data_IF_869072404022
#
_entry.id   IF_869072404022
#
_cell.length_a   1.000
_cell.length_b   1.000
_cell.length_c   1.000
_cell.angle_alpha   90.00
_cell.angle_beta   90.00
_cell.angle_gamma   90.00
#
_symmetry.space_group_name_H-M   'P 1'
#
loop_
_entity.id
_entity.type
_entity.pdbx_description
1 polymer ?
#
# COMPACT_ATOMS: atom_id res chain seq x y z
N UNK A 1 -21.93 -11.40 19.18
CA UNK A 1 -20.13 -11.95 18.53
C UNK A 1 -19.57 -11.17 17.60
N UNK A 2 -18.21 -10.91 17.76
CA UNK A 2 -17.30 -9.79 17.27
C UNK A 2 -17.23 -10.07 15.46
N UNK A 3 -17.60 -9.21 14.91
CA UNK A 3 -17.47 -9.02 13.80
C UNK A 3 -15.85 -9.01 12.66
N UNK A 4 -15.61 -9.35 11.74
CA UNK A 4 -14.65 -9.15 10.96
C UNK A 4 -14.13 -8.04 9.91
N UNK A 5 -13.28 -7.41 10.61
CA UNK A 5 -13.21 -5.79 9.55
C UNK A 5 -11.91 -5.93 8.98
N UNK A 6 -11.92 -5.85 7.44
CA UNK A 6 -10.94 -5.32 6.58
C UNK A 6 -10.73 -3.97 6.82
N UNK A 7 -10.01 -3.31 7.60
CA UNK A 7 -9.79 -1.80 7.08
C UNK A 7 -8.76 -1.01 6.16
N UNK A 8 -9.14 -0.29 5.08
CA UNK A 8 -7.97 0.35 4.42
C UNK A 8 -7.93 1.75 4.86
N UNK A 9 -6.58 2.15 5.32
CA UNK A 9 -5.49 3.17 5.48
C UNK A 9 -5.13 3.95 4.34
N UNK A 10 -5.95 4.92 3.88
CA UNK A 10 -5.45 5.72 2.70
C UNK A 10 -3.41 6.31 3.05
N UNK A 11 -3.12 6.67 1.94
CA UNK A 11 -1.45 7.14 2.15
C UNK A 11 -1.31 8.42 2.93
N UNK A 12 -2.54 9.33 2.41
CA UNK A 12 -2.32 10.68 2.84
C UNK A 12 -3.00 10.86 4.47
N UNK A 13 -3.36 9.72 4.83
CA UNK A 13 -3.90 9.14 6.50
C UNK A 13 -2.32 9.10 7.27
N UNK A 14 -1.08 8.94 6.57
CA UNK A 14 0.07 8.53 6.64
C UNK A 14 0.87 9.98 6.38
N UNK A 15 1.31 10.16 5.38
CA UNK A 15 1.77 11.71 4.67
C UNK A 15 0.26 12.92 4.60
N UNK A 16 0.30 13.59 5.05
CA UNK A 16 -1.03 14.26 4.50
C UNK A 16 -0.12 15.30 3.11
N UNK A 17 -1.22 16.24 2.23
CA UNK A 17 -0.40 17.05 1.36
C UNK A 17 -0.08 18.51 1.79
N UNK A 18 1.08 18.63 1.66
CA UNK A 18 1.78 19.50 1.55
C UNK A 18 2.55 19.35 2.76
N UNK A 19 2.33 18.58 3.75
CA UNK A 19 2.83 18.13 4.69
C UNK A 19 4.60 17.89 4.48
N UNK A 20 5.69 17.98 5.36
CA UNK A 20 7.16 17.84 5.19
C UNK A 20 7.21 16.11 5.48
N UNK A 21 7.64 15.54 4.75
CA UNK A 21 7.92 14.21 4.78
C UNK A 21 8.67 13.49 5.42
N UNK A 22 8.92 13.90 6.71
CA UNK A 22 10.06 13.11 8.10
C UNK A 22 8.86 11.75 8.67
N UNK A 23 9.81 11.68 9.06
CA UNK A 23 9.56 10.51 9.72
C UNK A 23 8.34 10.78 11.13
N UNK A 24 8.96 11.58 11.87
CA UNK A 24 8.07 12.03 12.87
C UNK A 24 6.70 12.68 12.57
N UNK A 25 6.62 12.88 11.06
CA UNK A 25 5.23 13.50 10.69
C UNK A 25 4.77 12.57 10.46
N UNK A 26 5.14 11.28 9.75
CA UNK A 26 4.30 10.21 9.45
C UNK A 26 4.21 9.40 10.26
N UNK A 27 4.30 8.90 11.72
CA UNK A 27 4.79 8.42 12.76
C UNK A 27 3.79 9.22 13.70
N UNK A 28 3.55 10.38 13.55
CA UNK A 28 2.35 11.13 14.60
C UNK A 28 1.03 11.19 13.75
N UNK A 29 0.92 10.87 12.82
CA UNK A 29 -0.51 10.57 11.82
C UNK A 29 -0.45 9.47 11.99
N UNK A 30 0.07 8.33 12.05
CA UNK A 30 0.06 6.90 12.61
C UNK A 30 -0.87 6.78 13.57
N UNK A 31 0.42 7.79 14.87
CA UNK A 31 -0.47 7.55 15.90
C UNK A 31 -1.46 8.12 16.03
N UNK A 32 -2.71 8.82 15.41
CA UNK A 32 -3.86 9.09 15.33
C UNK A 32 -4.89 8.33 14.60
N UNK A 33 -4.73 8.01 13.51
CA UNK A 33 -4.96 6.95 12.56
C UNK A 33 -5.52 5.75 13.47
N UNK A 34 -4.55 4.98 14.29
CA UNK A 34 -4.15 3.86 14.69
C UNK A 34 -5.31 4.34 15.80
N UNK A 35 -5.54 5.02 16.79
CA UNK A 35 -6.57 5.53 17.70
C UNK A 35 -7.57 5.17 17.71
N UNK A 36 -8.52 5.08 16.38
CA UNK A 36 -9.75 4.50 15.99
C UNK A 36 -9.92 3.15 15.86
N UNK A 37 -8.45 2.68 15.41
CA UNK A 37 -8.72 1.13 15.18
C UNK A 37 -8.83 0.28 16.19
N UNK A 38 -8.13 0.90 17.40
CA UNK A 38 -7.88 -0.22 18.46
C UNK A 38 -9.57 0.25 19.36
N UNK A 39 -10.06 1.44 19.27
CA UNK A 39 -11.47 1.44 20.14
C UNK A 39 -12.52 0.60 18.67
N UNK A 40 -12.05 -0.37 17.30
CA UNK A 40 -12.52 -1.43 16.80
C UNK A 40 -12.31 -2.72 17.60
N UNK A 41 -11.26 -2.84 18.06
CA UNK A 41 -10.59 -4.32 18.82
C UNK A 41 -11.19 -4.31 19.98
N UNK A 42 -11.07 -3.05 21.04
CA UNK A 42 -11.88 -3.30 22.20
C UNK A 42 -13.23 -3.08 22.41
N UNK A 43 -13.89 -3.23 21.05
CA UNK A 43 -15.22 -3.53 21.00
C UNK A 43 -15.53 -5.18 20.56
N UNK A 44 -14.09 -5.93 20.77
CA UNK A 44 -14.47 -7.55 20.27
C UNK A 44 -14.49 -7.69 18.74
N UNK A 45 -14.08 -6.71 18.28
CA UNK A 45 -14.29 -7.29 16.21
C UNK A 45 -12.99 -7.81 16.43
N UNK A 46 -12.22 -8.31 15.36
CA UNK A 46 -11.17 -8.94 15.03
C UNK A 46 -11.24 -7.66 13.22
N UNK A 47 -9.93 -7.55 13.44
CA UNK A 47 -9.36 -6.40 12.44
C UNK A 47 -7.89 -6.46 11.60
N UNK A 48 -8.02 -6.61 10.38
CA UNK A 48 -7.11 -6.34 9.70
C UNK A 48 -6.78 -5.15 8.78
N UNK A 49 -5.50 -4.53 8.97
CA UNK A 49 -5.14 -3.51 8.16
C UNK A 49 -4.87 -3.54 7.06
N UNK A 50 -5.23 -3.41 5.63
CA UNK A 50 -4.38 -2.16 4.75
C UNK A 50 -4.20 -0.91 4.40
N UNK A 51 -3.48 -0.70 4.06
CA UNK A 51 -3.02 0.77 4.05
C UNK A 51 -2.29 1.21 2.80
N UNK A 52 -2.48 2.42 2.29
CA UNK A 52 -1.58 2.94 1.07
C UNK A 52 -0.20 2.53 1.30
N UNK A 53 0.66 3.46 0.15
CA UNK A 53 2.20 3.70 0.26
C UNK A 53 2.76 4.49 -0.70
N UNK A 54 1.92 5.57 -1.33
CA UNK A 54 2.07 6.25 -2.76
C UNK A 54 3.26 7.29 -2.03
N UNK A 55 2.81 8.07 -1.19
CA UNK A 55 4.14 9.05 -0.59
C UNK A 55 5.51 8.61 -0.56
N UNK A 56 5.16 7.02 0.67
CA UNK A 56 6.47 6.28 1.11
C UNK A 56 7.17 5.95 0.09
N UNK A 57 6.51 5.01 -0.97
CA UNK A 57 7.10 4.21 -2.08
C UNK A 57 8.02 5.40 -3.02
N UNK A 58 7.05 6.63 -3.64
CA UNK A 58 7.28 7.21 -4.05
C UNK A 58 8.86 8.47 -3.69
N UNK A 59 9.19 8.24 -2.16
CA UNK A 59 10.32 8.81 -1.81
C UNK A 59 11.19 7.86 -1.65
N UNK A 60 11.28 6.49 -1.60
CA UNK A 60 11.90 5.39 -1.50
C UNK A 60 12.41 5.38 -2.92
N UNK A 61 11.50 5.31 -4.15
CA UNK A 61 12.00 5.57 -5.52
C UNK A 61 13.03 6.44 -5.61
N UNK A 62 12.54 7.75 -5.15
CA UNK A 62 13.16 9.25 -5.07
C UNK A 62 14.69 8.43 -4.87
N UNK A 63 15.01 8.23 -3.76
CA UNK A 63 16.28 7.94 -3.07
C UNK A 63 16.77 6.75 -4.16
N UNK A 64 16.50 5.80 -4.50
CA UNK A 64 17.00 4.36 -5.38
C UNK A 64 17.40 5.67 -6.62
N UNK A 65 16.46 6.38 -7.19
CA UNK A 65 17.13 7.18 -8.43
C UNK A 65 18.26 8.59 -7.92
N UNK A 66 18.28 9.03 -6.57
CA UNK A 66 19.62 9.82 -6.41
C UNK A 66 20.71 9.13 -5.90
N UNK A 67 20.62 7.72 -5.88
CA UNK A 67 21.99 6.87 -5.75
C UNK A 67 22.53 6.14 -6.69
N UNK A 68 21.48 6.09 -7.81
CA UNK A 68 21.92 5.47 -9.50
C UNK A 68 23.26 5.10 -9.78
N UNK A 69 23.76 5.74 -9.68
CA UNK A 69 25.31 6.37 -9.75
C UNK A 69 26.68 5.44 -9.10
N UNK A 70 25.98 4.98 -7.82
CA UNK A 70 26.26 4.62 -6.76
C UNK A 70 25.97 2.89 -6.66
N UNK A 71 24.99 2.90 -6.53
CA UNK A 71 23.67 1.56 -6.20
C UNK A 71 23.08 1.21 -7.38
N UNK A 72 22.67 0.06 -8.12
CA UNK A 72 21.38 -0.09 -8.86
C UNK A 72 20.61 -0.08 -8.12
N UNK A 73 19.46 1.25 -8.52
CA UNK A 73 18.09 0.75 -8.52
C UNK A 73 17.10 0.05 -8.86
N UNK A 74 16.77 -0.20 -7.17
CA UNK A 74 15.58 -1.43 -7.15
C UNK A 74 14.43 -1.17 -8.54
N UNK A 75 13.89 -2.49 -7.98
CA UNK A 75 13.00 -2.67 -9.17
C UNK A 75 11.78 -2.26 -8.45
N UNK A 76 10.66 -1.36 -9.07
CA UNK A 76 9.31 -1.06 -8.19
C UNK A 76 8.71 -1.64 -7.25
N UNK A 77 8.11 -3.02 -7.40
CA UNK A 77 8.15 -4.20 -6.72
C UNK A 77 9.32 -4.70 -5.50
N UNK A 78 10.34 -4.27 -5.24
CA UNK A 78 11.00 -4.03 -4.03
C UNK A 78 11.47 -3.01 -3.33
N UNK A 79 11.08 -1.86 -4.15
CA UNK A 79 10.61 -0.66 -3.28
C UNK A 79 9.25 -0.32 -2.25
N UNK A 80 8.47 -1.36 -3.29
CA UNK A 80 7.12 -1.72 -3.26
C UNK A 80 7.37 -2.65 -1.20
N UNK A 81 8.04 -3.78 -1.05
CA UNK A 81 8.60 -4.34 -0.09
C UNK A 81 8.89 -3.71 0.93
N UNK A 82 9.98 -2.53 0.40
CA UNK A 82 10.65 -1.63 1.84
C UNK A 82 9.72 -0.75 2.15
N UNK A 83 8.54 -0.35 1.41
CA UNK A 83 7.66 0.52 1.79
C UNK A 83 6.27 -0.33 2.87
N UNK A 84 6.35 -1.60 2.77
CA UNK A 84 5.47 -2.22 3.56
C UNK A 84 5.99 -2.55 4.90
N UNK A 85 7.82 -2.87 5.11
CA UNK A 85 8.10 -3.05 6.02
C UNK A 85 8.02 -1.52 6.82
N UNK A 86 8.55 -0.31 6.39
CA UNK A 86 8.58 0.94 6.48
C UNK A 86 7.07 1.29 7.18
N UNK A 87 6.01 0.97 6.22
CA UNK A 87 4.71 1.49 7.17
C UNK A 87 4.51 0.50 8.21
N UNK A 88 4.29 -0.89 8.07
CA UNK A 88 3.82 -1.75 8.70
C UNK A 88 4.74 -1.44 10.28
N UNK A 89 6.28 -1.55 10.33
CA UNK A 89 6.68 -0.86 11.72
C UNK A 89 6.02 0.33 12.17
N UNK A 90 5.42 1.56 11.71
CA UNK A 90 5.23 2.37 12.26
C UNK A 90 3.36 2.19 12.69
N UNK A 91 3.19 1.63 11.58
CA UNK A 91 1.64 0.87 12.48
C UNK A 91 1.62 -0.26 13.66
N UNK A 92 2.36 -1.23 13.44
CA UNK A 92 2.85 -2.05 15.12
C UNK A 92 3.30 -1.25 16.14
N UNK A 93 4.04 -0.27 15.77
CA UNK A 93 4.45 0.58 17.16
C UNK A 93 3.17 1.04 17.94
N UNK A 94 2.38 1.80 16.89
CA UNK A 94 1.43 2.68 17.46
C UNK A 94 0.28 1.42 18.30
N UNK A 95 -0.25 0.63 17.59
CA UNK A 95 -1.19 -0.32 17.68
C UNK A 95 -0.50 -0.67 19.07
N UNK A 96 0.23 -1.47 19.06
CA UNK A 96 1.04 -1.83 20.64
C UNK A 96 1.09 -1.38 21.63
N UNK A 97 1.45 0.23 21.38
CA UNK A 97 1.61 1.00 22.21
C UNK A 97 -0.34 1.52 22.64
N UNK A 98 -0.80 1.44 22.04
CA UNK A 98 -2.10 2.05 22.43
C UNK A 98 -2.91 0.56 22.95
N UNK A 99 -2.68 -0.69 22.53
CA UNK A 99 -2.82 -2.06 23.25
C UNK A 99 -2.50 -1.82 24.60
N UNK A 100 -1.09 -1.65 25.12
CA UNK A 100 -0.58 -1.33 26.54
C UNK A 100 -1.07 -0.01 27.22
N UNK A 101 -1.22 0.60 26.45
CA UNK A 101 -1.98 1.77 27.57
C UNK A 101 -3.61 1.43 27.77
N UNK A 102 -4.85 0.63 27.17
CA UNK A 102 -6.00 0.34 27.32
C UNK A 102 -5.93 -0.88 28.37
N UNK A 103 -4.84 -1.95 28.19
CA UNK A 103 -5.04 -3.62 28.60
C UNK A 103 -5.39 -3.99 28.16
N UNK A 104 -5.36 -4.24 26.35
CA UNK A 104 -5.67 -4.93 25.74
C UNK A 104 -4.81 -6.00 25.63
N UNK A 105 -6.05 -7.46 25.81
CA UNK A 105 -5.31 -8.69 25.35
C UNK A 105 -4.97 -8.77 23.87
N UNK A 106 -4.06 -8.44 23.12
CA UNK A 106 -3.98 -8.65 22.10
C UNK A 106 -2.70 -8.57 21.48
N UNK A 107 -1.66 -8.82 20.32
CA UNK A 107 -0.67 -9.07 19.78
C UNK A 107 -1.04 -7.81 18.03
N UNK A 108 0.05 -7.20 17.63
CA UNK A 108 -0.11 -6.78 16.41
C UNK A 108 1.07 -7.36 15.50
N UNK A 109 0.82 -8.17 14.10
CA UNK A 109 1.47 -8.76 13.25
C UNK A 109 1.75 -7.95 11.86
N UNK A 110 2.53 -7.62 11.05
CA UNK A 110 2.57 -7.32 9.83
C UNK A 110 3.27 -8.02 8.92
N UNK A 111 2.86 -8.17 7.67
CA UNK A 111 2.97 -9.28 6.80
C UNK A 111 3.49 -8.80 5.65
N UNK A 112 4.65 -9.09 5.11
CA UNK A 112 5.06 -8.66 3.78
C UNK A 112 4.17 -9.93 2.93
N UNK A 113 3.45 -9.32 2.10
CA UNK A 113 2.68 -9.62 1.24
C UNK A 113 2.85 -9.40 -0.21
N UNK A 114 3.04 -10.65 -0.93
CA UNK A 114 2.48 -10.49 -2.30
C UNK A 114 1.31 -11.00 -3.03
N UNK A 115 1.10 -10.05 -3.94
CA UNK A 115 -0.11 -10.22 -4.78
C UNK A 115 -0.17 -10.50 -6.33
N UNK A 116 -0.84 -12.01 -6.59
CA UNK A 116 -0.91 -12.37 -7.85
C UNK A 116 -1.83 -11.85 -8.83
N UNK A 117 -1.41 -11.42 -9.76
CA UNK A 117 -1.94 -10.47 -11.15
C UNK A 117 -1.36 -11.31 -12.33
N UNK A 118 -2.60 -10.98 -12.87
CA UNK A 118 -2.26 -11.26 -14.67
C UNK A 118 -1.09 -10.61 -15.19
N UNK A 119 -0.18 -11.25 -15.70
CA UNK A 119 0.95 -10.31 -16.41
C UNK A 119 0.46 -10.01 -17.67
N UNK A 120 -0.93 -10.41 -18.29
CA UNK A 120 -1.65 -10.32 -19.57
C UNK A 120 -2.82 -9.34 -19.28
N UNK A 121 -3.07 -8.41 -17.98
CA UNK A 121 -3.59 -7.57 -17.79
C UNK A 121 -4.00 -6.55 -18.41
N UNK A 122 -4.84 -5.97 -19.04
CA UNK A 122 -4.96 -4.67 -20.00
C UNK A 122 -4.65 -3.55 -19.30
N UNK A 123 -4.03 -3.18 -18.09
CA UNK A 123 -3.40 -2.09 -17.62
C UNK A 123 -2.11 -2.29 -17.88
N UNK A 124 -1.35 -3.08 -18.36
CA UNK A 124 -0.22 -3.59 -19.35
C UNK A 124 0.01 -3.03 -20.43
N UNK A 125 -1.40 -2.48 -21.40
CA UNK A 125 -1.51 -1.89 -22.51
C UNK A 125 -0.99 -0.35 -22.46
N UNK A 126 -1.54 0.02 -21.31
CA UNK A 126 -1.89 1.65 -21.16
C UNK A 126 -1.97 1.72 -19.14
N UNK A 127 -0.50 1.81 -18.73
CA UNK A 127 -0.12 2.31 -17.63
C UNK A 127 -0.22 3.93 -17.23
N UNK A 128 -1.09 3.92 -16.33
CA UNK A 128 -1.86 5.09 -16.11
C UNK A 128 -1.11 5.37 -14.67
N UNK A 129 -0.57 4.82 -13.66
CA UNK A 129 -0.65 4.72 -12.21
C UNK A 129 0.83 5.82 -12.21
N UNK A 130 0.99 6.97 -11.86
CA UNK A 130 1.94 7.82 -11.86
C UNK A 130 2.64 7.73 -10.43
N UNK A 131 4.19 7.53 -10.61
CA UNK A 131 4.85 7.24 -9.35
C UNK A 131 6.14 7.85 -9.52
N UNK A 132 7.25 7.94 -8.36
CA UNK A 132 8.18 8.90 -8.05
C UNK A 132 8.35 10.24 -8.81
N UNK A 133 9.75 10.48 -8.68
CA UNK A 133 9.32 12.15 -9.00
C UNK A 133 9.42 12.92 -10.69
N UNK A 134 9.63 13.77 -10.63
CA UNK A 134 9.07 14.29 -11.96
C UNK A 134 10.33 14.94 -12.59
N UNK A 135 10.22 14.47 -14.03
CA UNK A 135 11.24 14.68 -14.47
C UNK A 135 10.68 15.55 -15.92
N UNK A 136 12.03 16.01 -16.72
CA UNK A 136 12.40 17.36 -17.73
C UNK A 136 11.53 16.12 -19.16
N UNK A 137 11.23 16.78 -20.18
CA UNK A 137 11.14 16.03 -21.83
C UNK A 137 11.76 15.61 -21.88
N UNK A 138 12.99 16.21 -21.38
CA UNK A 138 14.40 15.46 -22.21
C UNK A 138 14.88 14.26 -21.59
N UNK A 139 14.80 14.27 -20.21
CA UNK A 139 14.81 13.30 -19.41
C UNK A 139 13.74 11.93 -19.68
N UNK A 140 12.36 12.45 -19.77
CA UNK A 140 11.60 11.17 -20.05
C UNK A 140 11.66 10.97 -21.45
N UNK A 141 12.27 11.61 -22.16
CA UNK A 141 12.45 10.71 -23.81
C UNK A 141 13.91 9.86 -23.04
N UNK A 142 14.59 10.23 -22.75
CA UNK A 142 15.82 8.96 -22.51
C UNK A 142 15.47 7.85 -21.37
N UNK A 143 14.36 8.03 -20.41
CA UNK A 143 13.70 6.95 -19.56
C UNK A 143 12.80 6.37 -20.71
N UNK A 144 12.13 6.76 -21.61
CA UNK A 144 11.36 5.57 -22.97
C UNK A 144 12.00 4.67 -23.21
N UNK A 145 13.08 5.45 -24.11
CA UNK A 145 14.16 4.61 -24.65
C UNK A 145 14.88 3.31 -23.81
N UNK A 146 14.56 3.39 -22.54
CA UNK A 146 14.99 2.62 -21.65
C UNK A 146 13.70 1.24 -21.18
N UNK A 147 12.54 1.92 -22.14
CA UNK A 147 11.26 0.78 -21.95
C UNK A 147 10.25 1.20 -21.00
N UNK A 148 10.67 2.50 -20.10
CA UNK A 148 9.64 2.80 -18.95
C UNK A 148 8.61 3.72 -19.85
N UNK A 149 7.27 3.78 -19.55
CA UNK A 149 6.10 4.51 -19.57
C UNK A 149 5.75 5.94 -18.86
N UNK A 150 6.11 7.18 -19.83
CA UNK A 150 6.20 8.41 -19.54
C UNK A 150 4.63 8.93 -19.85
N UNK A 151 4.53 9.82 -18.77
CA UNK A 151 3.78 10.65 -18.95
C UNK A 151 3.53 11.86 -18.10
N UNK A 152 3.21 12.79 -19.21
CA UNK A 152 2.57 14.17 -18.69
C UNK A 152 2.25 14.17 -17.38
N UNK A 153 2.16 15.29 -16.17
CA UNK A 153 1.23 15.46 -15.83
C UNK A 153 0.88 16.90 -14.96
N UNK A 154 0.00 17.49 -16.16
CA UNK A 154 -1.03 18.66 -15.83
C UNK A 154 0.36 19.84 -16.07
N UNK A 155 1.22 19.89 -16.77
CA UNK A 155 2.56 20.81 -16.82
C UNK A 155 3.24 21.43 -15.88
N UNK A 156 3.40 20.19 -15.36
CA UNK A 156 4.53 20.16 -13.86
C UNK A 156 5.84 19.19 -14.17
N UNK A 157 5.35 18.62 -15.19
CA UNK A 157 6.79 17.73 -15.95
C UNK A 157 6.57 16.42 -16.51
N UNK A 158 6.97 15.57 -16.57
CA UNK A 158 6.63 14.18 -16.78
C UNK A 158 6.75 13.29 -15.74
N UNK A 159 6.20 12.25 -15.33
CA UNK A 159 6.27 11.01 -14.50
C UNK A 159 6.26 9.80 -15.18
N UNK A 160 7.39 9.02 -14.11
CA UNK A 160 7.14 7.47 -14.62
C UNK A 160 5.57 7.05 -14.40
N UNK A 161 4.99 6.53 -15.49
CA UNK A 161 3.84 5.63 -15.45
C UNK A 161 3.85 4.07 -15.00
N UNK A 162 3.11 3.16 -14.28
CA UNK A 162 3.16 1.89 -14.22
C UNK A 162 1.50 1.58 -14.41
N UNK A 163 1.33 0.13 -14.62
CA UNK A 163 0.09 -0.36 -14.82
C UNK A 163 -0.54 -0.95 -13.55
N UNK A 164 -1.38 -0.65 -13.09
CA UNK A 164 -2.47 -1.03 -12.15
C UNK A 164 -3.41 -1.99 -12.01
N UNK A 165 -2.75 -3.03 -12.40
CA UNK A 165 -3.51 -4.97 -12.93
C UNK A 165 -4.38 -4.68 -11.70
N UNK A 166 -5.70 -5.67 -11.95
CA UNK A 166 -6.24 -6.60 -10.88
C UNK A 166 -5.70 -7.27 -9.97
N UNK A 167 -5.57 -7.18 -8.40
CA UNK A 167 -5.38 -8.31 -7.72
C UNK A 167 -6.27 -9.90 -7.86
N UNK A 168 -5.23 -10.55 -8.05
CA UNK A 168 -6.20 -11.68 -8.36
C UNK A 168 -6.02 -12.61 -6.50
N UNK A 169 -4.46 -12.95 -6.25
CA UNK A 169 -4.34 -14.09 -5.39
C UNK A 169 -3.76 -13.17 -4.15
N UNK A 170 -4.08 -12.98 -2.91
CA UNK A 170 -3.17 -12.33 -2.08
C UNK A 170 -2.68 -13.65 -1.25
N UNK A 171 -1.20 -13.33 -1.26
CA UNK A 171 -0.60 -14.50 -0.05
C UNK A 171 -0.79 -14.71 1.45
N UNK A 172 -0.67 -15.64 2.22
CA UNK A 172 -0.43 -15.61 3.13
C UNK A 172 -1.89 -15.58 4.10
N UNK A 173 -3.32 -15.85 3.19
CA UNK A 173 -4.51 -15.64 3.50
C UNK A 173 -4.20 -16.60 4.49
N UNK A 174 -4.57 -18.01 4.85
CA UNK A 174 -4.57 -19.06 5.77
C UNK A 174 -3.80 -18.52 7.13
N UNK A 175 -2.47 -18.13 7.10
CA UNK A 175 -1.91 -17.55 8.30
C UNK A 175 -2.75 -16.17 8.74
N UNK A 176 -2.87 -15.36 7.95
CA UNK A 176 -3.93 -14.30 8.53
C UNK A 176 -5.16 -14.94 8.84
N UNK A 177 -5.86 -15.76 8.37
CA UNK A 177 -7.39 -16.25 9.01
C UNK A 177 -7.37 -17.05 10.52
N UNK A 178 -5.60 -17.73 10.92
CA UNK A 178 -5.35 -18.15 11.79
C UNK A 178 -5.45 -17.45 13.24
N UNK A 179 -4.72 -16.17 12.59
CA UNK A 179 -4.27 -15.27 13.36
C UNK A 179 -5.51 -14.07 14.03
N UNK A 180 -6.07 -13.79 13.23
CA UNK A 180 -7.07 -12.61 13.33
C UNK A 180 -8.17 -13.11 14.54
N UNK A 181 -8.43 -14.03 15.05
CA UNK A 181 -8.98 -13.85 16.76
C UNK A 181 -8.17 -13.21 17.58
N UNK A 182 -6.84 -13.55 17.60
CA UNK A 182 -5.87 -13.08 19.01
C UNK A 182 -5.36 -11.42 18.21
N UNK A 183 -4.79 -11.72 17.13
CA UNK A 183 -3.84 -10.63 16.54
C UNK A 183 -4.31 -9.58 15.39
N UNK A 184 -4.22 -8.16 16.01
CA UNK A 184 -4.62 -7.40 14.69
C UNK A 184 -3.25 -7.49 13.64
N UNK A 185 -3.86 -8.00 12.51
CA UNK A 185 -2.99 -8.29 11.42
C UNK A 185 -2.79 -7.00 10.30
N UNK A 186 -1.65 -6.95 10.10
CA UNK A 186 -1.37 -5.63 8.66
C UNK A 186 -1.06 -6.13 7.87
N UNK A 187 -1.45 -6.37 6.54
CA UNK A 187 -1.16 -7.15 5.31
C UNK A 187 -1.60 -6.10 3.95
N UNK A 188 -1.00 -6.53 2.66
CA UNK A 188 -1.30 -6.19 1.82
C UNK A 188 -1.12 -4.15 1.59
N UNK A 189 -0.04 -3.97 1.93
CA UNK A 189 0.39 -2.68 2.39
C UNK A 189 0.74 -2.29 0.68
N UNK A 190 0.66 -1.17 1.17
CA UNK A 190 0.85 -0.65 -0.98
C UNK A 190 0.01 -1.18 -1.67
N UNK A 191 -1.29 -2.53 -1.72
CA UNK A 191 -2.02 -2.76 -2.44
C UNK A 191 -1.29 -4.52 -2.50
N UNK A 192 0.45 -4.74 -1.91
CA UNK A 192 1.14 -5.71 -2.27
C UNK A 192 2.28 -5.93 -3.07
N UNK A 193 3.01 -6.63 -2.68
CA UNK A 193 3.97 -7.01 -3.77
C UNK A 193 3.45 -7.40 -4.99
N UNK A 194 3.44 -7.05 -6.25
CA UNK A 194 2.94 -7.52 -7.48
C UNK A 194 3.78 -8.60 -8.03
N UNK A 195 3.36 -9.89 -8.04
CA UNK A 195 3.69 -11.16 -8.86
C UNK A 195 3.10 -11.62 -10.05
N UNK A 196 3.46 -12.57 -10.71
CA UNK A 196 2.83 -13.70 -11.22
C UNK A 196 3.67 -14.71 -11.58
N UNK A 197 2.81 -16.07 -11.42
CA UNK A 197 3.17 -17.57 -11.85
C UNK A 197 3.88 -16.94 -13.80
N UNK A 198 4.94 -18.06 -13.60
CA UNK A 198 5.00 -18.45 -15.53
C UNK A 198 4.96 -19.84 -15.42
N UNK A 199 4.80 -20.20 -16.68
CA UNK A 199 4.45 -21.91 -17.01
C UNK A 199 4.96 -22.78 -16.05
N UNK A 200 5.84 -22.40 -15.13
CA UNK A 200 6.34 -23.43 -14.57
C UNK A 200 6.03 -23.11 -12.80
N UNK A 201 5.17 -22.19 -12.81
CA UNK A 201 4.68 -22.54 -11.46
C UNK A 201 5.59 -21.40 -10.75
N UNK A 202 6.66 -20.68 -11.00
CA UNK A 202 7.61 -19.81 -10.26
C UNK A 202 7.12 -18.73 -10.48
N UNK A 203 7.44 -18.09 -9.27
CA UNK A 203 7.27 -16.52 -8.76
C UNK A 203 8.06 -15.63 -9.11
N UNK A 204 7.43 -14.58 -9.76
CA UNK A 204 8.83 -13.09 -10.31
C UNK A 204 7.96 -12.15 -10.04
N UNK A 205 8.79 -11.13 -9.60
CA UNK A 205 8.25 -9.72 -9.29
C UNK A 205 7.79 -9.14 -10.71
N UNK A 206 6.63 -8.36 -10.47
CA UNK A 206 6.08 -7.22 -11.88
C UNK A 206 6.65 -5.78 -11.88
N UNK A 207 7.07 -5.01 -12.59
CA UNK A 207 6.85 -3.45 -12.63
C UNK A 207 5.38 -3.07 -12.45
N UNK A 208 4.77 -2.94 -11.19
CA UNK A 208 3.47 -2.36 -11.61
C UNK A 208 2.96 -2.13 -9.98
N UNK A 209 2.10 -1.31 -9.50
CA UNK A 209 1.33 -0.98 -8.56
C UNK A 209 -0.21 -1.31 -8.64
N UNK A 210 -0.59 -2.33 -7.53
CA UNK A 210 -1.71 -2.58 -7.09
C UNK A 210 -2.65 -1.48 -6.54
N UNK A 211 -3.96 -1.09 -7.01
CA UNK A 211 -4.73 -0.05 -6.11
C UNK A 211 -5.23 -1.22 -5.27
N UNK A 212 -4.87 -0.32 -3.98
CA UNK A 212 -4.87 -0.43 -2.27
C UNK A 212 -6.22 -0.77 -2.34
N UNK A 213 -7.31 -0.56 -2.74
CA UNK A 213 -9.04 -0.43 -2.03
C UNK A 213 -9.01 -1.41 -2.93
N UNK A 214 -8.57 -2.13 -4.27
CA UNK A 214 -8.80 -3.10 -4.77
C UNK A 214 -8.18 -4.36 -4.16
N UNK A 215 -6.88 -4.34 -3.74
CA UNK A 215 -6.04 -5.27 -2.90
C UNK A 215 -7.38 -5.54 -1.49
N UNK A 216 -7.48 -4.76 -0.77
CA UNK A 216 -7.91 -4.60 0.29
C UNK A 216 -9.14 -5.10 0.27
N UNK A 217 -10.03 -5.19 -0.92
CA UNK A 217 -11.23 -5.86 -1.54
C UNK A 217 -11.06 -7.36 -1.59
N UNK A 218 -10.22 -7.16 -2.49
CA UNK A 218 -9.53 -8.99 -2.32
C UNK A 218 -9.39 -9.90 -1.09
N UNK A 219 -8.43 -8.84 -0.36
CA UNK A 219 -8.44 -9.46 1.42
C UNK A 219 -9.55 -9.79 1.88
N UNK A 220 -10.77 -8.85 1.62
CA UNK A 220 -11.79 -9.09 2.47
C UNK A 220 -12.20 -10.25 2.32
N UNK A 221 -12.78 -10.14 0.56
CA UNK A 221 -13.38 -11.43 -0.03
C UNK A 221 -12.43 -12.94 0.37
N UNK A 222 -11.27 -12.84 0.51
CA UNK A 222 -10.41 -14.00 0.93
C UNK A 222 -10.75 -14.70 2.09
N UNK A 223 -11.07 -13.55 2.61
CA UNK A 223 -10.92 -13.89 4.30
C UNK A 223 -12.27 -14.20 4.91
N UNK A 224 -13.77 -13.84 4.12
CA UNK A 224 -15.13 -13.67 4.17
C UNK A 224 -15.38 -12.64 5.36
N UNK A 225 -14.30 -11.73 5.30
CA UNK A 225 -14.75 -10.44 6.27
C UNK A 225 -16.37 -10.22 6.18
N UNK A 226 -16.87 -10.12 7.08
CA UNK A 226 -17.97 -9.39 7.16
C UNK A 226 -18.23 -7.34 7.23
N UNK A 227 -17.55 -6.81 7.04
CA UNK A 227 -17.05 -5.30 6.97
C UNK A 227 -15.47 -5.30 6.05
N UNK A 228 -15.91 -4.14 4.89
CA UNK A 228 -15.07 -3.65 4.47
C UNK A 228 -15.00 -2.29 4.69
N UNK A 229 -14.21 -1.26 5.06
CA UNK A 229 -13.99 -0.58 5.98
C UNK A 229 -12.94 0.49 5.26
N UNK A 230 -13.25 1.73 3.74
CA UNK A 230 -12.17 2.43 3.01
C UNK A 230 -12.16 3.82 4.45
N UNK A 231 -11.32 3.92 4.95
CA UNK A 231 -10.66 5.51 5.44
C UNK A 231 -10.29 6.40 4.35
N UNK A 232 -10.75 7.13 4.89
CA UNK A 232 -10.52 8.52 3.68
C UNK A 232 -10.30 9.94 4.26
N UNK A 233 -10.23 11.14 3.61
CA UNK A 233 -10.13 12.20 3.96
C UNK A 233 -11.74 13.13 3.93
N UNK A 234 -12.63 12.58 3.22
CA UNK A 234 -14.03 13.22 3.05
C UNK A 234 -15.05 12.27 4.16
N UNK A 235 -16.05 13.29 4.26
CA UNK A 235 -17.28 12.43 5.10
C UNK A 235 -17.74 12.01 4.87
N UNK A 236 -18.10 11.66 3.09
CA UNK A 236 -18.88 10.88 2.29
C UNK A 236 -18.66 10.78 1.25
N UNK A 237 -19.24 10.38 0.28
CA UNK A 237 -19.23 9.71 -1.07
C UNK A 237 -20.23 10.73 -1.73
N UNK A 238 -19.83 12.00 -2.48
CA UNK A 238 -20.38 12.42 -2.93
C UNK A 238 -20.90 12.37 -4.37
N UNK A 239 -21.86 12.97 -4.74
CA UNK A 239 -21.73 13.92 -6.59
C UNK A 239 -21.70 14.48 -6.42
N UNK A 240 -20.54 15.39 -7.95
CA UNK A 240 -20.10 16.47 -8.31
C UNK A 240 -19.37 16.83 -6.83
N UNK A 241 -18.21 15.80 -6.57
CA UNK A 241 -17.37 16.77 -5.43
C UNK A 241 -16.50 17.82 -6.15
N UNK A 242 -16.36 18.99 -5.35
CA UNK A 242 -15.30 20.24 -6.27
C UNK A 242 -16.24 20.90 -7.26
N UNK A 243 -17.12 20.49 -7.60
CA UNK A 243 -17.92 21.27 -8.87
C UNK A 243 -19.33 22.43 -8.30
#
# INVERSE_FOLDING_TARGET
MGKSVVIALGGNAILQPKQEATYANQFKNVISATRHMIEIKEAGHKIVITHGNGPQVGNIIAQNEATKNVVEPLPIYACNAESQGFIGYMLEKALKNHIKKRGITANVATFLTMVEVDKYDKAFEKPTKPIGVFYSEEEAKKLEKKGFAMSEDAGRGYRRVVPSPEPKVIHGIEEIRRLIDETIVISSGGGGIPVYRDDSGLLHGLEAVIDKDRSGLKLAQQLNADVFMMLTDVPNVFINFGK
#
